data_IF_955647803956
#
_entry.id   IF_955647803956
#
_cell.length_a   1.000
_cell.length_b   1.000
_cell.length_c   1.000
_cell.angle_alpha   90.00
_cell.angle_beta   90.00
_cell.angle_gamma   90.00
#
_symmetry.space_group_name_H-M   'P 1'
#
loop_
_entity.id
_entity.type
_entity.pdbx_description
1 polymer ?
#
# COMPACT_ATOMS: atom_id res chain seq x y z
N UNK A 1 5.47 5.46 10.29
CA UNK A 1 5.32 5.10 8.67
C UNK A 1 5.01 5.48 8.08
N UNK A 2 4.19 5.75 6.64
CA UNK A 2 3.51 6.40 5.92
C UNK A 2 2.58 5.60 5.03
N UNK A 3 1.60 5.45 4.64
CA UNK A 3 0.84 4.30 4.13
C UNK A 3 0.77 4.91 2.58
N UNK A 4 1.03 4.38 1.80
CA UNK A 4 0.59 5.41 0.04
C UNK A 4 -0.30 4.32 -0.28
N UNK A 5 -1.05 4.39 -1.22
CA UNK A 5 -2.07 3.61 -1.49
C UNK A 5 -1.81 3.88 -3.63
N UNK A 6 -2.08 2.79 -4.64
CA UNK A 6 -2.57 3.09 -5.80
C UNK A 6 -3.11 1.87 -6.07
N UNK A 7 -3.66 1.87 -7.48
CA UNK A 7 -4.66 0.62 -7.91
C UNK A 7 -4.77 0.44 -9.28
N UNK A 8 -5.27 -0.53 -9.96
CA UNK A 8 -5.25 -0.97 -11.03
C UNK A 8 -7.07 -1.84 -11.29
N UNK A 9 -7.75 -1.00 -12.20
CA UNK A 9 -8.28 -1.27 -12.52
C UNK A 9 -8.88 -2.52 -13.73
N UNK A 10 -8.72 -3.80 -13.36
CA UNK A 10 -8.97 -4.97 -14.82
C UNK A 10 -10.36 -4.77 -15.35
N UNK A 11 -11.03 -4.04 -16.32
CA UNK A 11 -12.28 -4.16 -16.97
C UNK A 11 -12.58 -5.38 -18.05
N UNK A 12 -11.53 -6.26 -17.87
CA UNK A 12 -11.85 -7.35 -18.70
C UNK A 12 -10.95 -8.36 -17.99
N UNK A 13 -11.42 -8.66 -17.12
CA UNK A 13 -10.87 -9.91 -16.32
C UNK A 13 -11.38 -11.66 -16.28
N UNK A 14 -10.49 -11.92 -16.29
CA UNK A 14 -10.61 -13.48 -16.32
C UNK A 14 -12.44 -13.83 -15.68
N UNK A 15 -12.87 -14.56 -15.57
CA UNK A 15 -14.52 -15.29 -15.05
C UNK A 15 -13.66 -15.13 -13.63
N UNK A 16 -12.87 -15.98 -12.89
CA UNK A 16 -12.51 -16.28 -11.87
C UNK A 16 -12.18 -15.35 -10.60
N UNK A 17 -11.79 -13.96 -11.45
CA UNK A 17 -11.51 -12.51 -10.91
C UNK A 17 -12.31 -11.71 -11.21
N UNK A 18 -13.35 -11.93 -11.86
CA UNK A 18 -14.59 -10.53 -11.53
C UNK A 18 -14.92 -10.70 -10.03
N UNK A 19 -14.67 -9.40 -9.92
CA UNK A 19 -15.27 -8.68 -8.76
C UNK A 19 -14.80 -9.19 -7.60
N UNK A 20 -13.10 -9.70 -7.89
CA UNK A 20 -11.82 -9.91 -7.12
C UNK A 20 -11.46 -8.43 -6.73
N UNK A 21 -11.16 -8.19 -5.32
CA UNK A 21 -9.78 -7.64 -4.54
C UNK A 21 -8.52 -8.01 -4.57
N UNK A 22 -7.60 -8.22 -5.20
CA UNK A 22 -6.15 -8.19 -4.76
C UNK A 22 -4.89 -7.26 -4.46
N UNK A 23 -5.12 -7.32 -2.78
CA UNK A 23 -4.46 -6.19 -1.98
C UNK A 23 -2.88 -7.03 -2.08
N UNK A 24 -1.85 -6.34 -2.63
CA UNK A 24 -0.63 -6.51 -2.39
C UNK A 24 -0.02 -5.59 -1.09
N UNK A 25 0.34 -5.62 -0.27
CA UNK A 25 0.98 -4.62 0.73
C UNK A 25 2.68 -5.14 0.75
N UNK A 26 3.45 -3.74 0.74
CA UNK A 26 5.08 -3.66 1.03
C UNK A 26 4.45 -3.32 1.94
N UNK A 27 6.03 -3.90 2.72
CA UNK A 27 6.69 -2.85 3.91
C UNK A 27 8.34 -2.73 3.74
N UNK A 28 8.64 -1.28 3.81
CA UNK A 28 9.83 -1.22 3.24
C UNK A 28 11.05 -1.16 4.10
N UNK A 29 11.79 -1.70 4.43
CA UNK A 29 12.81 -1.42 5.53
C UNK A 29 14.33 -1.30 5.18
N UNK A 30 15.17 -1.15 6.02
CA UNK A 30 16.58 -0.46 5.50
C UNK A 30 17.30 -1.90 4.87
N UNK A 31 17.46 -3.08 5.16
CA UNK A 31 17.96 -4.36 4.75
C UNK A 31 17.01 -5.14 3.73
N UNK A 32 15.53 -5.45 4.07
CA UNK A 32 14.72 -6.08 2.65
C UNK A 32 13.07 -5.53 2.88
N UNK A 33 12.66 -5.70 2.33
CA UNK A 33 11.28 -5.58 1.65
C UNK A 33 10.32 -6.43 2.36
N UNK A 34 9.72 -6.37 3.21
CA UNK A 34 8.85 -7.68 3.07
C UNK A 34 7.26 -7.32 1.96
N UNK A 35 7.02 -8.13 1.53
CA UNK A 35 5.82 -8.03 0.65
C UNK A 35 4.79 -9.42 1.05
N UNK A 36 3.57 -8.70 1.15
CA UNK A 36 2.14 -9.98 1.06
C UNK A 36 1.15 -9.74 0.46
N UNK A 37 0.54 -10.73 -0.15
CA UNK A 37 -0.71 -10.46 -1.10
C UNK A 37 -2.17 -11.70 -0.92
N UNK A 38 -3.20 -10.96 -0.72
CA UNK A 38 -4.15 -11.40 -0.33
C UNK A 38 -5.29 -11.02 -2.24
N UNK A 39 -6.21 -12.21 -1.73
CA UNK A 39 -6.98 -11.88 -2.49
C UNK A 39 -8.76 -12.87 -1.62
N UNK A 40 -9.54 -11.55 -2.22
CA UNK A 40 -11.09 -11.87 -1.88
C UNK A 40 -12.12 -11.30 -2.57
N UNK A 41 -13.67 -11.30 -2.32
CA UNK A 41 -14.59 -10.84 -3.29
C UNK A 41 -14.63 -8.93 -2.81
N UNK A 42 -14.66 -7.87 -3.54
CA UNK A 42 -14.24 -6.70 -3.55
C UNK A 42 -15.69 -6.13 -2.28
N UNK A 43 -16.87 -6.87 -2.31
CA UNK A 43 -17.82 -6.57 -1.31
C UNK A 43 -17.43 -7.02 -0.01
N UNK A 44 -16.49 -8.14 0.20
CA UNK A 44 -16.79 -9.15 1.29
C UNK A 44 -15.17 -7.82 2.08
N UNK A 45 -14.67 -7.22 1.21
CA UNK A 45 -13.49 -6.44 1.54
C UNK A 45 -14.18 -5.18 2.27
N UNK A 46 -14.71 -4.76 1.53
CA UNK A 46 -15.05 -3.06 2.03
C UNK A 46 -16.13 -3.47 3.09
N UNK A 47 -16.55 -4.48 3.69
CA UNK A 47 -17.75 -4.47 4.33
C UNK A 47 -17.16 -4.34 6.06
N UNK A 48 -17.58 -3.04 6.59
CA UNK A 48 -17.27 -2.62 7.39
C UNK A 48 -17.73 -3.32 9.04
N UNK A 49 -19.09 -4.19 8.50
CA UNK A 49 -19.99 -4.87 9.58
C UNK A 49 -19.14 -6.12 9.56
N UNK A 50 -18.36 -7.00 8.40
CA UNK A 50 -18.26 -8.01 8.03
C UNK A 50 -16.50 -7.98 8.69
N UNK A 51 -15.94 -8.45 9.97
CA UNK A 51 -15.79 -8.67 10.44
C UNK A 51 -14.34 -10.15 10.47
N UNK A 52 -15.54 -10.71 9.52
CA UNK A 52 -14.45 -12.43 9.06
C UNK A 52 -14.13 -12.36 7.44
N UNK A 53 -13.95 -11.13 7.18
CA UNK A 53 -13.21 -10.97 5.67
C UNK A 53 -11.41 -11.74 6.26
N UNK A 54 -11.14 -12.89 6.04
CA UNK A 54 -10.28 -13.47 6.32
C UNK A 54 -8.74 -12.72 5.59
N UNK A 55 -9.06 -12.36 4.87
CA UNK A 55 -7.76 -11.28 3.28
C UNK A 55 -7.67 -10.14 4.67
N UNK A 56 -8.66 -8.78 5.26
CA UNK A 56 -8.48 -8.35 6.56
C UNK A 56 -7.60 -8.34 7.38
N UNK A 57 -7.91 -10.28 7.99
CA UNK A 57 -6.91 -10.87 9.23
C UNK A 57 -5.76 -11.07 8.91
N UNK A 58 -5.48 -11.93 7.73
CA UNK A 58 -4.40 -12.22 7.25
C UNK A 58 -2.98 -11.02 7.02
N UNK A 59 -4.10 -9.79 6.35
CA UNK A 59 -3.16 -8.47 6.25
C UNK A 59 -2.80 -7.72 7.62
N UNK A 60 -3.86 -7.82 8.49
CA UNK A 60 -3.07 -7.51 10.22
C UNK A 60 -2.27 -8.02 10.65
N UNK A 61 -2.21 -9.45 10.93
CA UNK A 61 -1.50 -10.61 11.30
C UNK A 61 -0.30 -10.49 10.43
N UNK A 62 0.30 -9.89 8.85
CA UNK A 62 1.48 -9.89 8.47
C UNK A 62 2.03 -8.82 8.90
N UNK A 63 1.07 -7.25 9.29
CA UNK A 63 1.74 -6.21 9.43
C UNK A 63 2.12 -6.42 10.88
N UNK A 64 1.65 -7.06 11.78
CA UNK A 64 2.02 -7.26 12.88
C UNK A 64 3.22 -8.47 13.21
N UNK A 65 3.16 -9.30 12.56
CA UNK A 65 4.57 -10.13 12.52
C UNK A 65 5.64 -9.42 11.85
N UNK A 66 5.65 -8.40 11.18
CA UNK A 66 6.53 -7.65 10.51
C UNK A 66 6.93 -6.32 11.57
N UNK A 67 6.44 -5.89 12.68
CA UNK A 67 6.73 -5.26 13.76
C UNK A 67 5.88 -4.03 13.48
N UNK A 68 4.90 -3.74 12.89
CA UNK A 68 3.93 -2.59 12.83
C UNK A 68 3.25 -3.02 14.23
N UNK A 69 3.01 -1.58 14.45
CA UNK A 69 2.66 -1.24 15.95
C UNK A 69 0.69 -1.66 15.98
N UNK A 70 -0.06 -1.87 16.75
CA UNK A 70 -1.31 -2.11 16.59
C UNK A 70 -1.96 -0.65 16.08
N UNK A 71 -1.71 0.38 16.52
CA UNK A 71 -2.05 1.76 16.19
C UNK A 71 -2.05 1.72 14.91
N UNK A 72 -1.01 2.12 14.28
CA UNK A 72 -0.48 1.90 12.75
C UNK A 72 -1.59 0.91 11.94
N UNK A 73 -1.26 -0.37 12.10
CA UNK A 73 -1.95 -1.45 11.95
C UNK A 73 -3.33 -1.16 11.61
N UNK A 74 -4.00 -1.02 12.31
CA UNK A 74 -5.40 -0.72 12.55
C UNK A 74 -5.70 0.88 11.72
N UNK A 75 -4.90 1.56 11.72
CA UNK A 75 -4.81 3.28 10.81
C UNK A 75 -4.72 2.73 9.53
N UNK A 76 -3.54 1.90 8.98
CA UNK A 76 -3.27 1.53 7.34
C UNK A 76 -4.61 0.99 6.92
N UNK A 77 -5.29 -0.15 7.91
CA UNK A 77 -6.16 -1.26 6.74
C UNK A 77 -7.23 -0.34 7.31
N UNK A 78 -8.02 0.54 8.32
CA UNK A 78 -8.56 1.19 8.03
C UNK A 78 -8.83 2.11 6.65
N UNK A 79 -7.52 3.08 6.47
CA UNK A 79 -7.36 3.76 5.35
C UNK A 79 -7.17 3.08 3.68
N UNK A 80 -6.76 1.75 3.81
CA UNK A 80 -7.02 0.92 2.84
C UNK A 80 -8.69 0.53 2.68
N UNK A 81 -9.35 0.20 3.53
CA UNK A 81 -11.02 0.33 3.79
C UNK A 81 -11.39 1.47 2.59
N UNK A 82 -11.04 2.25 3.10
CA UNK A 82 -11.46 3.88 3.01
C UNK A 82 -11.29 4.29 1.33
N UNK A 83 -10.09 3.69 0.88
CA UNK A 83 -9.83 4.02 -0.22
C UNK A 83 -10.30 3.11 -1.23
N UNK A 84 -10.55 1.80 -0.72
CA UNK A 84 -11.14 0.82 -1.75
C UNK A 84 -13.03 0.93 -2.05
N UNK A 85 -13.33 1.45 -0.76
CA UNK A 85 -14.42 1.85 -1.06
C UNK A 85 -15.11 3.35 -1.87
N UNK A 86 -13.73 4.16 -1.60
CA UNK A 86 -13.78 5.92 -2.57
C UNK A 86 -13.61 4.73 -4.04
N UNK A 87 -12.40 4.33 -4.68
CA UNK A 87 -12.62 3.65 -6.08
C UNK A 87 -13.31 2.63 -6.48
N UNK A 88 -14.42 2.02 -5.65
CA UNK A 88 -15.33 1.26 -6.02
C UNK A 88 -16.77 2.16 -6.04
N UNK A 89 -16.84 3.21 -5.30
CA UNK A 89 -17.59 3.43 -5.36
C UNK A 89 -18.96 3.96 -6.76
N UNK A 90 -20.13 4.01 -6.39
CA UNK A 90 -20.94 3.78 -7.93
C UNK A 90 -21.24 4.79 -8.28
N UNK A 91 -20.49 6.27 -7.95
CA UNK A 91 -20.46 7.34 -8.96
C UNK A 91 -19.28 7.43 -9.49
N UNK A 92 -18.57 6.34 -9.26
CA UNK A 92 -17.10 6.27 -10.06
C UNK A 92 -17.74 5.54 -11.65
N UNK A 93 -16.99 6.27 -12.49
CA UNK A 93 -17.53 5.70 -14.21
C UNK A 93 -16.06 4.88 -14.35
N UNK A 94 -15.53 4.74 -13.59
CA UNK A 94 -14.20 3.42 -14.04
C UNK A 94 -14.28 2.33 -13.65
N UNK A 95 -14.89 1.91 -12.55
CA UNK A 95 -14.80 0.70 -11.72
C UNK A 95 -16.64 0.01 -11.91
N UNK A 96 -16.65 -1.05 -12.00
CA UNK A 96 -17.97 -1.61 -12.20
C UNK A 96 -17.85 -3.14 -11.21
N UNK A 97 -19.14 -3.59 -10.91
CA UNK A 97 -19.21 -4.75 -10.23
C UNK A 97 -18.29 -5.83 -10.54
N UNK A 98 -18.36 -6.01 -12.13
CA UNK A 98 -17.77 -7.10 -12.72
C UNK A 98 -16.01 -6.75 -12.88
N UNK A 99 -15.72 -6.03 -12.27
CA UNK A 99 -14.16 -5.78 -12.67
C UNK A 99 -12.98 -6.41 -11.98
N UNK A 100 -11.72 -6.28 -12.08
CA UNK A 100 -10.77 -7.10 -10.73
C UNK A 100 -10.38 -5.65 -10.53
N UNK A 101 -10.07 -5.55 -9.03
CA UNK A 101 -9.10 -4.61 -8.71
C UNK A 101 -7.99 -4.75 -8.02
N UNK A 102 -6.97 -4.62 -8.45
CA UNK A 102 -5.69 -4.74 -7.64
C UNK A 102 -5.22 -3.40 -7.11
N UNK A 103 -5.19 -3.40 -5.95
CA UNK A 103 -4.60 -2.36 -4.49
C UNK A 103 -3.79 -3.02 -4.18
N UNK A 104 -2.46 -1.26 -4.28
CA UNK A 104 -0.86 -1.77 -3.64
C UNK A 104 -1.19 -0.80 -2.13
N UNK A 105 -0.71 -1.43 -0.85
CA UNK A 105 -0.29 -0.58 -0.02
C UNK A 105 1.27 -0.63 0.47
N UNK A 106 1.50 0.77 0.54
CA UNK A 106 3.18 0.53 0.59
C UNK A 106 3.20 0.93 2.36
N UNK A 107 3.80 0.87 2.79
CA UNK A 107 4.68 1.05 4.25
C UNK A 107 5.76 1.69 3.99
N UNK A 108 5.80 2.88 4.10
CA UNK A 108 6.97 3.19 3.68
C UNK A 108 7.61 3.99 5.34
N UNK A 109 8.83 3.99 5.68
CA UNK A 109 9.20 4.80 6.42
C UNK A 109 9.02 5.89 6.31
N UNK A 110 9.27 7.15 7.34
CA UNK A 110 8.97 8.90 7.49
C UNK A 110 10.19 8.91 6.85
N UNK A 111 11.40 8.80 6.98
CA UNK A 111 12.24 9.15 6.48
C UNK A 111 12.79 9.05 5.25
N UNK A 112 11.78 7.76 4.27
CA UNK A 112 12.10 7.48 2.63
C UNK A 112 11.33 8.13 2.28
N UNK A 113 9.71 9.09 2.64
CA UNK A 113 9.15 10.20 2.69
C UNK A 113 9.32 10.74 1.43
N UNK A 114 9.06 11.47 0.43
CA UNK A 114 9.69 12.18 -0.66
C UNK A 114 9.74 13.49 -0.30
N UNK A 115 8.86 14.21 0.94
CA UNK A 115 9.17 15.53 1.60
C UNK A 115 10.28 15.55 2.30
N UNK A 116 10.22 14.29 3.03
CA UNK A 116 11.63 13.60 4.27
C UNK A 116 13.07 13.41 3.54
N UNK A 117 13.13 12.61 2.00
CA UNK A 117 14.26 12.77 1.76
C UNK A 117 14.71 13.92 0.85
N UNK A 118 13.58 14.61 0.04
CA UNK A 118 14.51 16.43 -0.14
C UNK A 118 15.16 16.69 0.79
N UNK A 119 14.21 16.99 2.05
CA UNK A 119 14.95 17.56 3.13
C UNK A 119 16.60 16.89 3.61
N UNK A 120 16.20 15.44 3.63
CA UNK A 120 17.65 14.74 3.85
C UNK A 120 18.59 14.85 3.40
N UNK A 121 18.50 14.89 1.63
CA UNK A 121 19.38 15.12 0.82
C UNK A 121 20.29 16.45 0.62
N UNK A 122 19.52 17.44 0.90
CA UNK A 122 19.65 19.01 1.47
C UNK A 122 20.75 18.87 2.95
N UNK A 123 20.81 18.21 3.65
CA UNK A 123 21.24 18.07 4.82
C UNK A 123 22.20 16.75 5.37
N UNK A 124 22.37 15.64 4.27
CA UNK A 124 23.22 14.90 4.66
C UNK A 124 23.83 14.59 2.97
N UNK A 125 24.74 14.04 2.59
CA UNK A 125 25.58 13.57 1.50
C UNK A 125 25.45 12.15 1.02
N UNK A 126 25.04 11.54 1.75
CA UNK A 126 25.03 10.20 1.60
C UNK A 126 23.30 9.91 1.45
N UNK A 127 23.03 8.36 0.89
CA UNK A 127 21.66 7.53 0.71
C UNK A 127 21.46 7.32 1.74
N UNK A 128 19.86 6.97 2.06
CA UNK A 128 19.13 7.03 3.18
C UNK A 128 18.96 5.23 3.23
N UNK A 129 18.90 4.99 2.30
CA UNK A 129 18.77 3.43 2.06
C UNK A 129 19.58 2.72 2.05
N UNK A 130 21.21 3.14 1.45
CA UNK A 130 22.15 2.22 1.76
C UNK A 130 23.48 2.76 2.01
N UNK A 131 23.62 3.80 2.93
CA UNK A 131 24.82 5.04 3.38
C UNK A 131 25.72 4.99 2.66
N UNK A 132 25.81 5.11 1.03
CA UNK A 132 26.55 5.67 -0.07
C UNK A 132 26.43 6.84 -0.37
N UNK A 133 27.86 7.65 -0.43
CA UNK A 133 28.08 8.81 -0.55
C UNK A 133 26.86 8.90 -1.91
N UNK A 134 26.00 9.85 -2.06
CA UNK A 134 25.54 10.62 -3.17
C UNK A 134 26.44 11.57 -4.19
N UNK A 135 26.24 11.26 -5.77
CA UNK A 135 27.20 12.15 -6.48
C UNK A 135 25.90 13.54 -6.37
N UNK A 136 27.49 13.97 -5.97
CA UNK A 136 27.57 15.42 -5.82
C UNK A 136 27.45 15.95 -7.34
N UNK A 137 26.33 16.63 -7.64
CA UNK A 137 26.23 17.49 -8.71
C UNK A 137 27.44 18.14 -8.63
N UNK A 138 28.14 18.39 -8.61
CA UNK A 138 29.47 19.08 -9.48
C UNK A 138 29.04 19.94 -10.56
N UNK A 139 28.03 21.55 -10.05
CA UNK A 139 27.90 23.04 -11.22
C UNK A 139 29.12 22.75 -11.84
N UNK A 140 29.99 22.38 -12.79
CA UNK A 140 30.95 23.19 -13.70
C UNK A 140 30.48 24.49 -13.86
N UNK A 141 30.79 25.41 -13.19
CA UNK A 141 30.20 26.69 -13.56
C UNK A 141 32.00 27.47 -13.69
#
# INVERSE_FOLDING_TARGET
MTAKFSHEIDNSPEPEDAGTIRVTATIFGEDKNLTFTTLSLAKDFIDDENDECKSKEDLNYFLMEAGITDDLSCDAIMKLILYVDEVTCPTSSEYSPGCALKVRLDLVPNYLDDECLIKWVDTNPVCPLCRVALPCECEDQ
#
